data_IF_675633751595
#
_entry.id   IF_675633751595
#
_cell.length_a   1.000
_cell.length_b   1.000
_cell.length_c   1.000
_cell.angle_alpha   90.00
_cell.angle_beta   90.00
_cell.angle_gamma   90.00
#
_symmetry.space_group_name_H-M   'P 1'
#
loop_
_entity.id
_entity.type
_entity.pdbx_description
1 polymer ?
#
# COMPACT_ATOMS: atom_id res chain seq x y z
N UNK A 1 29.52 3.56 -4.90
CA UNK A 1 28.77 3.30 -4.37
C UNK A 1 27.51 4.23 -4.51
N UNK A 2 26.72 4.83 -5.27
CA UNK A 2 25.33 5.91 -4.53
C UNK A 2 25.25 6.15 -3.55
N UNK A 3 25.15 7.07 -2.97
CA UNK A 3 24.66 7.30 -1.68
C UNK A 3 22.91 7.36 -1.43
N UNK A 4 22.57 6.65 -1.03
CA UNK A 4 21.14 6.85 -1.15
C UNK A 4 20.45 7.91 -0.63
N UNK A 5 19.33 8.04 -1.10
CA UNK A 5 18.61 9.39 -1.30
C UNK A 5 18.69 9.77 -0.24
N UNK A 6 18.92 11.11 0.21
CA UNK A 6 18.87 11.68 1.60
C UNK A 6 17.54 12.02 1.50
N UNK A 7 16.66 12.25 2.64
CA UNK A 7 15.50 12.34 3.14
C UNK A 7 14.42 11.58 3.55
N UNK A 8 14.76 9.63 3.42
CA UNK A 8 14.24 8.67 4.00
C UNK A 8 13.95 9.08 5.46
N UNK A 9 12.83 8.77 6.02
CA UNK A 9 12.73 8.88 7.75
C UNK A 9 11.82 6.89 7.58
N UNK A 10 12.31 6.57 8.62
CA UNK A 10 11.93 4.97 8.61
C UNK A 10 11.47 4.68 9.94
N UNK A 11 10.16 4.01 10.12
CA UNK A 11 10.19 3.84 11.37
C UNK A 11 9.08 2.18 11.18
N UNK A 12 9.76 1.43 12.26
CA UNK A 12 9.46 -0.08 12.19
C UNK A 12 8.19 -0.15 13.77
N UNK A 13 7.26 -0.52 13.20
CA UNK A 13 6.18 -0.74 14.36
C UNK A 13 5.24 -1.99 14.43
N UNK A 14 5.51 -2.76 16.06
CA UNK A 14 4.40 -3.82 16.32
C UNK A 14 3.34 -3.56 16.87
N UNK A 15 2.39 -3.93 16.21
CA UNK A 15 1.02 -3.87 16.85
C UNK A 15 0.92 -4.71 17.55
N UNK A 16 -0.31 -4.08 18.88
CA UNK A 16 -0.94 -5.21 19.95
C UNK A 16 -1.92 -6.12 18.93
N UNK A 17 -2.61 -7.12 19.66
CA UNK A 17 -3.72 -8.00 19.14
C UNK A 17 -4.45 -7.68 19.86
N UNK A 18 -5.84 -7.45 19.19
CA UNK A 18 -7.17 -7.79 19.97
C UNK A 18 -8.01 -9.03 19.17
N UNK A 19 -8.06 -9.57 20.38
CA UNK A 19 -8.94 -10.67 19.50
C UNK A 19 -8.16 -11.58 18.81
N UNK A 20 -6.38 -11.53 19.13
CA UNK A 20 -5.40 -12.58 18.14
C UNK A 20 -5.56 -11.68 17.10
N UNK A 21 -6.20 -10.55 16.68
CA UNK A 21 -6.06 -9.67 15.63
C UNK A 21 -5.07 -8.69 15.55
N UNK A 22 -4.61 -8.69 14.10
CA UNK A 22 -3.56 -6.51 14.42
C UNK A 22 -4.49 -6.15 13.82
N UNK A 23 -5.78 -6.01 12.88
CA UNK A 23 -5.99 -4.84 12.01
C UNK A 23 -6.82 -4.22 13.24
N UNK A 24 -7.40 -3.91 14.47
CA UNK A 24 -7.99 -3.11 14.79
C UNK A 24 -6.73 -1.92 15.38
N UNK A 25 -5.62 -2.52 15.65
CA UNK A 25 -4.22 -1.69 15.98
C UNK A 25 -4.10 -1.24 14.44
N UNK A 26 -3.84 -1.81 13.36
CA UNK A 26 -3.57 -0.62 12.29
C UNK A 26 -4.08 -0.10 11.70
N UNK A 27 -6.00 0.00 11.94
CA UNK A 27 -6.71 1.42 11.32
C UNK A 27 -6.43 2.24 12.75
N UNK A 28 -6.01 1.97 14.09
CA UNK A 28 -6.07 2.87 15.11
C UNK A 28 -4.74 3.58 14.35
N UNK A 29 -3.66 3.01 13.83
CA UNK A 29 -1.99 3.61 13.50
C UNK A 29 -2.68 4.35 12.43
N UNK A 30 -3.13 3.67 11.20
CA UNK A 30 -3.45 4.51 10.22
C UNK A 30 -4.39 5.59 10.24
N UNK A 31 -5.53 5.73 10.81
CA UNK A 31 -6.32 6.56 11.37
C UNK A 31 -5.70 8.06 11.82
N UNK A 32 -4.49 7.81 12.46
CA UNK A 32 -3.69 8.68 13.01
C UNK A 32 -2.78 9.35 11.96
N UNK A 33 -2.30 8.57 11.21
CA UNK A 33 -1.30 8.75 10.05
C UNK A 33 -1.75 9.59 9.13
N UNK A 34 -2.97 8.94 8.49
CA UNK A 34 -3.49 10.27 7.59
C UNK A 34 -3.87 11.32 7.51
N UNK A 35 -4.46 11.90 8.19
CA UNK A 35 -4.59 13.41 8.81
C UNK A 35 -3.14 13.91 8.53
N UNK A 36 -2.27 13.23 9.54
CA UNK A 36 -0.39 13.82 9.45
C UNK A 36 -0.20 13.91 8.34
N UNK A 37 0.02 12.90 6.91
CA UNK A 37 0.47 12.44 6.24
C UNK A 37 -0.18 13.66 5.19
N UNK A 38 -1.87 13.93 5.22
CA UNK A 38 -2.28 14.74 4.47
C UNK A 38 -1.99 16.72 4.45
N UNK A 39 -1.38 16.54 6.26
CA UNK A 39 -0.93 17.76 6.29
C UNK A 39 0.68 18.32 5.61
N UNK A 40 1.62 17.46 5.83
CA UNK A 40 2.54 17.44 5.36
C UNK A 40 2.78 17.27 4.12
N UNK A 41 1.94 16.92 2.92
CA UNK A 41 2.25 17.06 1.92
C UNK A 41 1.25 18.47 1.25
N UNK A 42 0.24 19.00 1.81
CA UNK A 42 -0.08 20.46 1.73
C UNK A 42 1.15 21.40 1.94
N UNK A 43 1.76 20.56 2.85
CA UNK A 43 2.65 22.03 3.29
C UNK A 43 3.92 21.58 2.04
N UNK A 44 3.82 20.94 0.94
CA UNK A 44 4.77 20.07 0.15
C UNK A 44 6.50 19.64 0.76
N UNK A 45 6.44 19.42 2.37
CA UNK A 45 7.30 18.81 3.11
C UNK A 45 7.46 17.12 3.19
N UNK A 46 6.54 16.37 2.33
CA UNK A 46 6.29 14.87 2.35
C UNK A 46 5.79 14.36 0.90
N UNK A 47 7.12 14.48 0.36
CA UNK A 47 6.78 13.59 -1.26
C UNK A 47 6.03 11.96 -1.19
N UNK A 48 6.53 11.19 -0.63
CA UNK A 48 6.23 10.22 -0.48
C UNK A 48 5.77 9.39 0.77
N UNK A 49 4.87 8.17 1.26
CA UNK A 49 4.67 8.02 2.38
C UNK A 49 4.23 6.52 1.41
N UNK A 50 4.99 5.19 2.28
CA UNK A 50 4.29 3.74 1.89
C UNK A 50 4.64 2.62 3.15
N UNK A 51 4.01 2.11 3.22
CA UNK A 51 4.50 0.91 4.33
C UNK A 51 4.15 -0.33 3.91
N UNK A 52 4.73 -0.98 4.63
CA UNK A 52 4.84 -2.64 3.78
C UNK A 52 5.15 -3.34 4.88
N UNK A 53 4.23 -4.74 5.42
CA UNK A 53 4.01 -5.51 5.79
C UNK A 53 5.07 -6.47 6.15
N UNK A 54 6.13 -6.36 6.88
CA UNK A 54 7.68 -6.98 7.30
C UNK A 54 7.74 -7.46 9.02
N UNK A 55 8.08 -8.43 9.65
CA UNK A 55 8.52 -8.34 11.59
C UNK A 55 9.22 -7.10 11.72
N UNK A 56 8.44 -6.61 12.86
CA UNK A 56 7.77 -7.29 13.74
C UNK A 56 5.85 -7.18 13.23
N UNK A 57 5.58 -6.04 12.36
CA UNK A 57 4.55 -5.72 11.67
C UNK A 57 4.47 -4.61 10.19
N UNK A 58 5.13 -3.56 10.70
CA UNK A 58 4.45 -2.67 9.66
C UNK A 58 5.94 -1.81 9.67
N UNK A 59 6.50 -1.40 8.19
CA UNK A 59 7.39 -0.66 8.33
C UNK A 59 6.72 0.69 7.55
N UNK A 60 6.66 2.10 8.40
CA UNK A 60 6.57 3.07 7.28
C UNK A 60 7.56 3.98 7.14
N UNK A 61 7.35 4.17 5.72
CA UNK A 61 8.79 4.56 5.02
C UNK A 61 8.46 6.21 4.67
N UNK A 62 8.88 7.20 5.04
CA UNK A 62 8.64 8.60 4.23
C UNK A 62 9.47 9.41 4.02
N UNK A 63 9.42 9.82 2.68
CA UNK A 63 10.37 10.67 1.50
C UNK A 63 9.87 11.93 1.57
N UNK A 64 11.00 12.95 2.25
CA UNK A 64 11.18 14.74 2.31
C UNK A 64 11.69 15.45 2.85
N UNK A 65 11.74 16.47 2.81
CA UNK A 65 12.63 17.56 3.46
C UNK A 65 12.59 17.65 4.82
N UNK A 66 14.03 17.08 5.12
CA UNK A 66 14.27 17.50 6.85
C UNK A 66 12.91 16.88 7.94
N UNK A 67 12.66 15.70 7.13
CA UNK A 67 11.81 15.02 7.95
C UNK A 67 12.42 14.64 9.52
N UNK A 68 13.60 14.29 9.78
CA UNK A 68 13.94 14.07 11.05
C UNK A 68 13.71 15.23 12.28
N UNK A 69 14.13 16.25 11.99
CA UNK A 69 13.62 17.83 12.32
C UNK A 69 12.08 17.96 12.47
N UNK A 70 11.46 17.51 11.65
CA UNK A 70 9.89 17.93 11.52
C UNK A 70 8.85 17.18 11.86
N UNK A 71 9.17 15.88 10.63
CA UNK A 71 8.02 14.55 11.01
C UNK A 71 8.18 13.68 12.43
N UNK A 72 9.28 13.26 12.65
CA UNK A 72 9.94 12.29 13.31
C UNK A 72 9.29 12.86 14.63
N UNK A 73 9.49 13.76 15.42
CA UNK A 73 8.85 14.40 16.70
C UNK A 73 7.13 13.88 16.36
N UNK A 74 6.03 14.54 15.55
CA UNK A 74 5.14 14.34 15.32
C UNK A 74 4.57 12.72 15.20
N UNK A 75 5.48 11.96 14.69
CA UNK A 75 5.47 10.32 14.24
C UNK A 75 5.39 9.29 16.21
N UNK A 76 6.61 10.19 16.55
CA UNK A 76 6.86 9.48 18.34
C UNK A 76 6.01 9.71 19.31
N UNK A 77 5.52 11.38 18.91
CA UNK A 77 3.85 11.63 20.00
C UNK A 77 3.12 10.74 18.98
N UNK A 78 2.52 10.37 18.03
CA UNK A 78 1.36 9.59 17.80
C UNK A 78 1.73 8.22 17.73
N UNK A 79 2.67 7.55 18.02
CA UNK A 79 3.08 6.31 18.05
C UNK A 79 3.36 5.69 19.79
N UNK A 80 3.78 6.78 20.98
CA UNK A 80 3.89 7.00 22.04
C UNK A 80 2.34 6.86 22.50
N UNK A 81 1.57 7.78 21.78
CA UNK A 81 -0.05 7.71 22.32
C UNK A 81 -0.78 6.46 21.39
N UNK A 82 -0.22 5.67 20.67
CA UNK A 82 -1.37 4.51 20.54
C UNK A 82 -0.83 3.24 21.69
N UNK A 83 0.82 3.27 21.72
CA UNK A 83 1.13 2.76 22.53
C UNK A 83 0.47 2.36 24.11
N UNK A 84 0.16 4.03 24.59
CA UNK A 84 -0.23 3.94 25.93
C UNK A 84 -1.82 3.48 25.71
N UNK A 85 -2.32 3.63 24.56
CA UNK A 85 -3.64 2.82 24.45
C UNK A 85 -3.78 1.66 24.30
N UNK A 86 -2.64 1.27 23.90
CA UNK A 86 -2.58 -0.52 23.51
C UNK A 86 -3.19 -0.92 22.27
N UNK A 87 -2.80 0.06 21.44
CA UNK A 87 -2.42 -0.48 19.78
C UNK A 87 -1.52 -0.47 19.50
N UNK A 88 0.06 -0.21 19.74
CA UNK A 88 1.23 -0.35 19.13
C UNK A 88 2.09 -0.81 20.95
N UNK A 89 2.71 -2.09 20.44
CA UNK A 89 3.64 -2.64 21.49
C UNK A 89 5.07 -2.08 21.63
N UNK A 90 5.71 -2.06 20.85
CA UNK A 90 7.26 -1.18 20.01
C UNK A 90 7.10 -0.84 19.30
N UNK A 91 8.03 0.19 18.66
CA UNK A 91 8.46 1.22 17.56
C UNK A 91 10.24 1.64 18.12
N UNK A 92 10.47 1.51 16.74
CA UNK A 92 12.15 2.06 16.37
C UNK A 92 12.61 2.75 15.20
N UNK A 93 13.24 3.69 14.94
CA UNK A 93 13.69 4.01 13.80
C UNK A 93 14.97 2.65 13.27
N UNK A 94 14.63 2.80 12.12
CA UNK A 94 16.19 2.35 11.09
C UNK A 94 16.57 2.76 9.86
N UNK A 95 17.63 2.84 9.53
CA UNK A 95 17.75 3.03 7.70
C UNK A 95 16.95 2.11 6.63
N UNK A 96 16.40 3.18 5.82
CA UNK A 96 15.52 2.37 4.61
C UNK A 96 16.57 2.14 3.39
N UNK A 97 17.19 0.85 3.15
CA UNK A 97 18.28 0.81 1.99
C UNK A 97 16.79 0.38 1.04
N UNK A 98 16.82 1.39 -0.22
CA UNK A 98 16.58 1.10 -1.35
C UNK A 98 16.88 -0.38 -2.24
N UNK A 99 15.78 -1.26 -2.39
CA UNK A 99 16.35 -3.05 -3.10
C UNK A 99 16.26 -2.14 -5.00
N UNK A 100 17.46 -1.36 -5.34
CA UNK A 100 17.86 -0.87 -6.02
C UNK A 100 17.78 -1.70 -6.88
N UNK A 101 18.95 -2.53 -7.01
CA UNK A 101 19.18 -3.39 -8.09
C UNK A 101 18.17 -4.86 -8.46
N UNK A 102 17.08 -5.08 -7.34
CA UNK A 102 16.35 -6.06 -7.89
C UNK A 102 15.26 -5.22 -8.64
N UNK A 103 15.35 -3.84 -8.27
CA UNK A 103 13.60 -2.96 -9.16
C UNK A 103 14.44 -2.93 -10.34
N UNK A 104 15.15 -3.01 -11.21
CA UNK A 104 16.31 -2.24 -12.50
C UNK A 104 16.60 -1.06 -12.28
N UNK A 105 17.31 -1.05 -11.05
CA UNK A 105 17.87 0.43 -10.99
C UNK A 105 17.58 1.58 -10.23
N UNK A 106 18.07 2.86 -10.16
CA UNK A 106 17.85 4.19 -9.84
C UNK A 106 16.74 4.96 -10.39
N UNK A 107 16.12 4.96 -11.85
CA UNK A 107 15.19 4.95 -12.12
C UNK A 107 14.11 4.55 -12.29
N UNK A 108 14.11 3.33 -12.27
CA UNK A 108 13.23 2.28 -12.26
C UNK A 108 12.81 2.70 -10.64
N UNK A 109 13.49 2.78 -9.70
CA UNK A 109 13.43 3.06 -8.44
C UNK A 109 11.88 3.90 -7.87
N UNK A 110 12.43 5.14 -8.69
CA UNK A 110 11.49 5.69 -8.61
C UNK A 110 10.07 5.90 -9.31
N UNK A 111 9.59 5.16 -9.97
CA UNK A 111 8.45 4.55 -10.43
C UNK A 111 8.38 3.47 -9.23
N UNK A 112 9.61 2.50 -8.53
CA UNK A 112 8.71 2.53 -7.86
C UNK A 112 8.22 2.44 -6.34
N UNK A 113 8.47 4.09 -5.98
CA UNK A 113 8.41 4.41 -4.78
C UNK A 113 7.10 5.33 -5.31
N UNK A 114 7.08 5.70 -6.92
CA UNK A 114 5.54 6.40 -6.66
C UNK A 114 4.35 5.36 -6.80
N UNK A 115 4.63 3.99 -6.96
CA UNK A 115 3.53 3.17 -7.53
C UNK A 115 2.97 3.01 -5.55
N UNK A 116 4.23 2.57 -4.86
CA UNK A 116 4.11 1.60 -3.23
C UNK A 116 3.27 3.78 -2.67
N UNK A 117 3.40 4.43 -2.67
CA UNK A 117 2.86 5.70 -1.82
C UNK A 117 1.37 5.63 -2.69
N UNK A 118 1.35 5.38 -4.04
CA UNK A 118 -0.36 5.36 -4.86
C UNK A 118 -0.90 4.24 -3.74
N UNK A 119 0.05 2.97 -4.03
CA UNK A 119 -0.72 1.63 -3.26
C UNK A 119 -1.24 1.47 -2.04
N UNK A 120 -0.22 2.63 -1.22
CA UNK A 120 -0.27 2.51 0.09
C UNK A 120 -1.50 3.60 0.60
N UNK A 121 -1.83 4.66 -0.23
CA UNK A 121 -2.83 5.80 -0.12
C UNK A 121 -4.20 4.77 -0.75
N UNK A 122 -3.80 3.98 -1.77
CA UNK A 122 -5.50 3.32 -2.27
C UNK A 122 -5.79 1.64 -0.61
N UNK A 123 -4.75 1.96 -0.49
CA UNK A 123 -4.81 0.69 0.82
C UNK A 123 -5.55 1.36 1.97
N UNK A 124 -5.31 2.35 2.85
CA UNK A 124 -5.64 3.17 3.55
C UNK A 124 -7.41 3.66 3.15
N UNK A 125 -7.54 3.94 1.64
CA UNK A 125 -8.70 4.53 1.18
C UNK A 125 -10.25 3.27 1.36
N UNK A 126 -9.44 2.13 0.96
CA UNK A 126 -10.63 0.69 0.49
C UNK A 126 -10.83 0.19 2.40
N UNK A 127 -9.31 0.62 3.33
CA UNK A 127 -10.05 -0.09 4.27
C UNK A 127 -11.07 0.62 5.17
N UNK A 128 -10.80 2.36 5.02
CA UNK A 128 -12.04 2.82 5.64
C UNK A 128 -13.09 2.74 5.00
N UNK A 129 -12.99 2.26 3.66
CA UNK A 129 -14.80 2.28 3.11
C UNK A 129 -15.61 0.94 3.63
N UNK A 130 -14.56 -0.17 3.82
CA UNK A 130 -14.51 -1.20 4.38
C UNK A 130 -15.42 -1.05 5.89
N UNK A 131 -14.60 -0.33 6.77
CA UNK A 131 -14.74 -0.17 7.98
C UNK A 131 -16.39 0.43 8.08
N UNK A 132 -16.36 1.66 6.86
CA UNK A 132 -18.48 1.96 6.91
C UNK A 132 -18.96 1.31 5.93
N UNK A 133 -18.97 -0.13 6.10
CA UNK A 133 -19.30 -0.88 5.33
C UNK A 133 -19.95 -0.52 3.70
N UNK A 134 -19.33 0.51 3.16
CA UNK A 134 -19.63 1.02 1.53
C UNK A 134 -17.89 0.63 0.73
N UNK A 135 -17.90 -0.70 0.86
CA UNK A 135 -16.93 -0.54 -0.14
C UNK A 135 -17.18 -1.96 -0.88
N UNK A 136 -17.27 -1.48 -2.52
CA UNK A 136 -18.17 -2.58 -3.56
C UNK A 136 -17.38 -2.99 -4.06
N UNK A 137 -16.22 -2.87 -3.88
CA UNK A 137 -15.37 -3.91 -4.24
C UNK A 137 -14.05 -5.04 -3.52
N UNK A 138 -14.38 -6.18 -3.26
CA UNK A 138 -13.73 -6.98 -2.73
C UNK A 138 -12.00 -6.89 -2.78
N UNK A 139 -11.37 -7.03 -1.76
CA UNK A 139 -9.42 -7.35 -1.70
C UNK A 139 -9.30 -8.01 -3.36
N UNK A 140 -9.64 -9.37 -3.38
CA UNK A 140 -9.43 -10.01 -4.21
C UNK A 140 -9.86 -9.81 -5.51
N UNK A 141 -11.17 -9.31 -6.01
CA UNK A 141 -11.03 -8.63 -7.45
C UNK A 141 -10.27 -7.38 -7.86
N UNK A 142 -10.16 -6.43 -6.64
CA UNK A 142 -8.90 -5.34 -7.08
C UNK A 142 -7.36 -5.93 -7.08
N UNK A 143 -7.35 -7.00 -6.32
CA UNK A 143 -5.80 -7.78 -6.94
C UNK A 143 -5.62 -8.17 -8.04
N UNK A 144 -7.08 -8.70 -8.41
CA UNK A 144 -6.92 -9.75 -9.48
C UNK A 144 -6.90 -8.83 -10.78
N UNK A 145 -7.55 -7.50 -10.94
CA UNK A 145 -7.93 -6.49 -11.84
C UNK A 145 -6.17 -5.45 -11.77
N UNK A 146 -5.83 -5.65 -10.87
CA UNK A 146 -4.33 -4.96 -10.77
C UNK A 146 -3.25 -5.67 -10.97
N UNK A 147 -3.31 -6.65 -10.89
CA UNK A 147 -2.20 -8.28 -11.94
C UNK A 147 -2.91 -7.92 -13.24
N UNK A 148 -4.04 -8.29 -13.34
CA UNK A 148 -4.18 -8.07 -15.23
C UNK A 148 -4.12 -7.08 -15.58
N UNK A 149 -3.91 -6.20 -15.25
CA UNK A 149 -3.46 -4.84 -16.08
C UNK A 149 -2.09 -4.74 -16.05
N UNK A 150 -1.03 -4.89 -15.14
CA UNK A 150 0.25 -5.22 -14.83
C UNK A 150 0.58 -6.02 -16.35
N UNK A 151 0.03 -7.46 -16.25
CA UNK A 151 0.22 -8.21 -17.49
C UNK A 151 -0.20 -7.73 -18.92
N UNK A 152 -0.81 -6.92 -18.85
CA UNK A 152 -1.49 -6.61 -20.14
C UNK A 152 -0.39 -5.23 -20.93
N UNK A 153 0.23 -4.51 -19.38
CA UNK A 153 0.99 -3.53 -20.17
C UNK A 153 2.55 -3.64 -19.76
N UNK A 154 2.74 -4.88 -19.89
CA UNK A 154 4.10 -5.37 -19.82
C UNK A 154 3.84 -6.29 -21.04
N UNK A 155 3.27 -7.38 -21.63
CA UNK A 155 3.11 -8.12 -22.74
C UNK A 155 2.75 -7.89 -23.86
N UNK A 156 1.01 -7.06 -23.49
CA UNK A 156 0.83 -6.09 -24.67
C UNK A 156 0.05 -7.19 -25.56
N UNK A 157 0.23 -8.63 -25.50
CA UNK A 157 -0.87 -9.66 -26.11
C UNK A 157 -1.73 -10.65 -25.25
N UNK A 158 -2.80 -10.88 -25.43
CA UNK A 158 -3.83 -11.66 -24.81
C UNK A 158 -3.32 -12.94 -24.65
N UNK A 159 -2.50 -13.73 -25.69
CA UNK A 159 -2.21 -15.16 -25.27
C UNK A 159 -1.02 -15.34 -24.54
N UNK A 160 -0.37 -13.96 -24.47
CA UNK A 160 0.62 -14.24 -23.44
C UNK A 160 0.33 -13.69 -22.22
N UNK A 161 -0.57 -12.67 -21.94
CA UNK A 161 -1.50 -12.33 -20.50
C UNK A 161 -2.54 -13.23 -20.10
N UNK A 162 -2.65 -15.00 -20.96
CA UNK A 162 -3.36 -15.91 -20.72
C UNK A 162 -2.70 -17.06 -20.06
N UNK A 163 -1.44 -17.04 -20.70
CA UNK A 163 -0.15 -17.78 -20.30
C UNK A 163 0.10 -17.71 -19.42
N UNK A 164 0.68 -16.45 -18.45
CA UNK A 164 0.60 -16.07 -17.17
C UNK A 164 0.21 -16.66 -16.22
N UNK A 165 -1.34 -16.31 -16.50
CA UNK A 165 -2.61 -16.71 -15.65
C UNK A 165 -2.17 -18.22 -15.03
N UNK A 166 -2.19 -19.31 -16.44
CA UNK A 166 -1.83 -20.53 -16.37
C UNK A 166 -0.64 -20.64 -15.69
N UNK A 167 0.12 -20.32 -16.03
CA UNK A 167 1.43 -20.56 -15.49
C UNK A 167 1.03 -19.96 -13.66
N UNK A 168 0.35 -19.15 -13.15
CA UNK A 168 0.28 -18.82 -11.64
C UNK A 168 -0.54 -19.73 -11.44
N UNK A 169 -1.27 -20.07 -11.97
CA UNK A 169 -2.37 -21.30 -11.61
C UNK A 169 -1.74 -22.75 -11.07
N UNK A 170 -0.65 -22.87 -11.50
CA UNK A 170 0.54 -24.20 -12.08
C UNK A 170 1.04 -23.84 -10.37
N UNK A 171 1.61 -23.33 -10.11
CA UNK A 171 2.24 -22.57 -9.41
C UNK A 171 1.43 -22.57 -7.66
N UNK A 172 0.55 -21.62 -7.51
CA UNK A 172 -0.32 -21.49 -6.48
C UNK A 172 -1.17 -23.11 -6.07
N UNK A 173 -1.76 -23.84 -7.50
CA UNK A 173 -2.54 -24.33 -6.79
C UNK A 173 -3.91 -23.90 -6.98
N UNK A 174 -4.98 -24.63 -7.03
CA UNK A 174 -6.46 -24.20 -7.50
C UNK A 174 -6.78 -23.74 -6.23
N UNK A 175 -7.44 -22.34 -5.88
CA UNK A 175 -8.17 -21.35 -4.94
C UNK A 175 -9.14 -22.49 -4.01
N UNK A 176 -8.83 -22.07 -2.93
CA UNK A 176 -10.03 -22.68 -2.22
C UNK A 176 -11.13 -22.05 -1.99
N UNK A 177 -11.91 -22.37 -2.90
CA UNK A 177 -13.35 -21.97 -3.28
C UNK A 177 -13.47 -20.96 -4.48
N UNK A 178 -14.31 -21.33 -5.40
CA UNK A 178 -14.48 -20.44 -6.54
C UNK A 178 -15.39 -18.55 -6.05
N UNK A 179 -14.46 -17.42 -6.18
CA UNK A 179 -14.87 -16.44 -6.42
C UNK A 179 -16.32 -16.07 -7.21
N UNK A 180 -17.27 -15.35 -6.26
CA UNK A 180 -18.56 -15.34 -7.70
C UNK A 180 -18.54 -14.43 -8.26
N UNK A 181 -17.37 -13.92 -9.07
CA UNK A 181 -17.16 -13.15 -10.06
C UNK A 181 -16.67 -13.88 -11.24
N UNK A 182 -17.38 -12.55 -11.90
CA UNK A 182 -17.07 -13.78 -13.76
C UNK A 182 -15.74 -13.08 -14.39
N UNK A 183 -14.94 -14.06 -14.93
CA UNK A 183 -13.30 -13.50 -15.30
C UNK A 183 -13.98 -12.07 -16.75
N UNK A 184 -14.98 -11.63 -17.24
CA UNK A 184 -15.72 -10.97 -17.71
C UNK A 184 -15.48 -9.51 -16.99
N UNK A 185 -15.84 -9.35 -16.01
CA UNK A 185 -16.13 -7.75 -14.84
C UNK A 185 -14.50 -7.48 -14.90
N UNK A 186 -12.94 -8.37 -15.16
CA UNK A 186 -12.10 -7.98 -14.70
C UNK A 186 -11.05 -7.14 -15.73
N UNK A 187 -11.59 -7.40 -16.89
CA UNK A 187 -11.03 -7.55 -18.13
C UNK A 187 -10.59 -5.89 -18.23
N UNK A 188 -10.98 -5.02 -17.69
CA UNK A 188 -10.39 -3.42 -17.94
C UNK A 188 -10.57 -2.41 -16.72
N UNK A 189 -9.43 -1.69 -16.42
CA UNK A 189 -9.32 -0.25 -15.28
C UNK A 189 -10.72 0.13 -15.63
N UNK A 190 -11.69 0.37 -16.44
CA UNK A 190 -12.72 0.67 -16.74
C UNK A 190 -13.66 -0.35 -16.06
N UNK A 191 -13.74 -1.57 -16.52
CA UNK A 191 -14.44 -2.70 -15.72
C UNK A 191 -14.23 -2.19 -14.01
N UNK A 192 -13.48 -1.96 -13.29
CA UNK A 192 -13.32 -1.61 -11.79
C UNK A 192 -14.02 -0.59 -11.77
N UNK A 193 -14.40 0.60 -12.57
CA UNK A 193 -14.70 1.79 -12.81
C UNK A 193 -16.25 1.57 -12.92
N UNK A 194 -16.67 0.59 -13.23
CA UNK A 194 -17.99 0.66 -13.54
C UNK A 194 -18.98 -0.19 -12.22
N UNK A 195 -17.47 -1.11 -11.31
CA UNK A 195 -18.57 -1.82 -10.07
C UNK A 195 -17.93 -0.61 -8.98
N UNK A 196 -17.23 0.28 -9.41
CA UNK A 196 -16.97 1.35 -8.22
C UNK A 196 -17.75 2.09 -7.78
N UNK A 197 -18.07 2.35 -6.42
CA UNK A 197 -19.37 3.18 -5.56
C UNK A 197 -18.58 4.38 -5.72
N UNK A 198 -18.73 5.81 -5.82
CA UNK A 198 -18.52 7.30 -6.08
C UNK A 198 -17.27 7.35 -5.23
N UNK A 199 -17.34 6.47 -4.03
CA UNK A 199 -15.83 6.54 -2.69
C UNK A 199 -14.47 5.45 -3.74
N UNK A 200 -14.73 4.99 -4.52
CA UNK A 200 -13.90 3.87 -5.03
C UNK A 200 -13.09 4.15 -6.17
N UNK A 201 -14.17 4.82 -7.13
CA UNK A 201 -13.47 5.87 -8.33
C UNK A 201 -12.21 6.12 -8.09
N UNK A 202 -12.44 6.98 -6.90
CA UNK A 202 -11.02 8.14 -6.54
C UNK A 202 -9.75 7.07 -6.18
N UNK A 203 -10.27 6.19 -5.52
CA UNK A 203 -9.16 4.98 -5.11
C UNK A 203 -8.26 4.24 -6.85
N UNK A 204 -9.22 3.68 -7.43
CA UNK A 204 -9.28 2.87 -8.05
C UNK A 204 -8.30 3.97 -9.47
N UNK A 205 -8.78 4.98 -9.55
CA UNK A 205 -7.74 5.87 -10.32
C UNK A 205 -6.49 6.24 -10.42
N UNK A 206 -6.28 5.79 -9.05
CA UNK A 206 -4.42 5.84 -9.01
C UNK A 206 -3.47 5.04 -9.20
N UNK A 207 -4.14 3.78 -9.36
CA UNK A 207 -3.49 3.01 -10.46
C UNK A 207 -3.19 2.71 -11.69
N UNK A 208 -3.84 4.15 -12.42
CA UNK A 208 -3.94 4.28 -13.58
C UNK A 208 -2.71 5.09 -14.42
N UNK A 209 -1.94 5.34 -13.79
CA UNK A 209 -0.52 5.93 -13.92
C UNK A 209 0.04 5.38 -14.81
#
# INVERSE_FOLDING_TARGET
>A
MSRPPTGWLQLNVALARHDGQALPSARALFGHLAPLVARYRRQRRLRWFLFIRKPPDVRLRFLGANLEADLAPDLRRVLASLRRTGHVTRFFSSVYEPETRQFGGPEAMKHVHAYFDADTAAWIALDRLAERGARAISPETLNVAVLNDLFWRTLGDASEVWYVWANLFQVLGAPEGLPGATLADLMVPSGLLVMAEHGETGVIRRYER
#
